data_IF_566651610039
#
_entry.id   IF_566651610039
#
_cell.length_a   1.000
_cell.length_b   1.000
_cell.length_c   1.000
_cell.angle_alpha   90.00
_cell.angle_beta   90.00
_cell.angle_gamma   90.00
#
_symmetry.space_group_name_H-M   'P 1'
#
loop_
_entity.id
_entity.type
_entity.pdbx_description
1 polymer ?
#
# COMPACT_ATOMS: atom_id res chain seq x y z
N UNK A 1 71.11 -26.28 23.20
CA UNK A 1 69.61 -25.11 22.69
C UNK A 1 68.86 -25.52 21.78
N UNK A 2 67.94 -26.32 21.68
CA UNK A 2 67.40 -26.86 20.33
C UNK A 2 66.57 -25.50 19.76
N UNK A 3 66.01 -24.99 18.99
CA UNK A 3 64.68 -23.66 18.55
C UNK A 3 63.61 -23.72 18.58
N UNK A 4 63.24 -23.99 20.25
CA UNK A 4 61.45 -23.71 20.78
C UNK A 4 60.93 -23.09 19.49
N UNK A 5 61.66 -21.86 18.47
CA UNK A 5 60.93 -20.98 17.94
C UNK A 5 60.47 -21.77 16.55
N UNK A 6 60.96 -23.08 16.21
CA UNK A 6 60.95 -23.68 14.67
C UNK A 6 59.37 -24.74 15.24
N UNK A 7 59.58 -25.10 16.21
CA UNK A 7 57.86 -26.25 16.44
C UNK A 7 57.12 -25.17 16.12
N UNK A 8 56.93 -23.90 17.03
CA UNK A 8 55.77 -23.12 17.25
C UNK A 8 55.37 -22.09 15.80
N UNK A 9 56.24 -21.89 14.85
CA UNK A 9 55.62 -21.83 13.71
C UNK A 9 55.79 -22.66 12.69
N UNK A 10 55.90 -23.51 12.75
CA UNK A 10 55.50 -25.14 12.49
C UNK A 10 53.97 -25.34 12.54
N UNK A 11 54.28 -25.62 13.93
CA UNK A 11 52.58 -25.59 14.28
C UNK A 11 51.57 -24.66 13.75
N UNK A 12 51.68 -23.09 13.59
CA UNK A 12 50.95 -22.20 13.61
C UNK A 12 50.61 -22.68 11.72
N UNK A 13 51.44 -23.12 11.05
CA UNK A 13 51.26 -23.10 9.42
C UNK A 13 50.25 -24.42 9.23
N UNK A 14 50.24 -25.42 9.92
CA UNK A 14 49.61 -26.52 10.41
C UNK A 14 47.98 -26.22 10.73
N UNK A 15 48.09 -25.52 11.72
CA UNK A 15 47.08 -25.32 12.41
C UNK A 15 46.16 -23.75 10.88
N UNK A 16 47.09 -23.15 10.56
CA UNK A 16 46.03 -22.21 9.68
C UNK A 16 46.09 -23.15 8.34
N UNK A 17 46.75 -23.57 7.86
CA UNK A 17 46.50 -24.50 6.31
C UNK A 17 45.26 -25.70 6.90
N UNK A 18 44.88 -26.27 8.22
CA UNK A 18 43.79 -26.45 8.50
C UNK A 18 42.34 -25.86 8.90
N UNK A 19 42.71 -25.02 9.27
CA UNK A 19 41.61 -24.00 9.20
C UNK A 19 41.01 -23.69 7.64
N UNK A 20 42.18 -23.44 6.52
CA UNK A 20 41.86 -23.14 5.42
C UNK A 20 41.24 -24.24 4.73
N UNK A 21 41.95 -25.58 4.69
CA UNK A 21 41.36 -27.16 4.22
C UNK A 21 39.45 -26.90 5.13
N UNK A 22 39.35 -26.98 6.16
CA UNK A 22 37.48 -26.70 6.96
C UNK A 22 36.87 -25.82 6.06
N UNK A 23 37.49 -24.76 5.99
CA UNK A 23 36.53 -23.77 4.53
C UNK A 23 36.77 -24.17 3.75
N UNK A 24 37.51 -24.90 2.80
CA UNK A 24 37.66 -24.89 1.38
C UNK A 24 36.31 -26.27 0.82
N UNK A 25 36.44 -27.01 2.22
CA UNK A 25 35.70 -28.30 2.29
C UNK A 25 34.16 -28.40 2.62
N UNK A 26 33.96 -26.81 3.53
CA UNK A 26 32.61 -26.87 3.81
C UNK A 26 31.86 -26.24 2.45
N UNK A 27 31.03 -27.40 1.75
CA UNK A 27 30.06 -26.62 0.68
C UNK A 27 29.27 -25.97 1.53
N UNK A 28 28.39 -24.77 0.95
CA UNK A 28 27.58 -24.27 1.71
C UNK A 28 26.44 -25.65 1.27
N UNK A 29 25.98 -25.72 2.09
CA UNK A 29 24.41 -26.80 2.48
C UNK A 29 23.37 -25.89 2.21
N UNK A 30 23.27 -25.31 0.74
CA UNK A 30 21.96 -24.81 0.96
C UNK A 30 20.54 -26.08 0.87
N UNK A 31 19.81 -25.51 1.90
CA UNK A 31 18.03 -26.07 1.89
C UNK A 31 17.55 -25.36 0.95
N UNK A 32 16.43 -26.36 1.06
CA UNK A 32 15.19 -26.10 0.04
C UNK A 32 14.50 -24.98 1.22
N UNK A 33 14.27 -23.87 0.40
CA UNK A 33 13.99 -22.59 1.09
C UNK A 33 12.67 -22.59 0.69
N UNK A 34 10.98 -22.48 1.60
CA UNK A 34 9.56 -22.71 1.51
C UNK A 34 9.07 -20.80 1.82
N UNK A 35 8.03 -20.62 1.14
CA UNK A 35 7.57 -19.10 0.41
C UNK A 35 6.70 -19.85 0.87
N UNK A 36 5.46 -19.24 1.60
CA UNK A 36 3.96 -18.86 1.96
C UNK A 36 3.48 -17.51 2.83
N UNK A 37 2.56 -17.30 2.06
CA UNK A 37 2.10 -15.98 2.73
C UNK A 37 2.05 -16.25 4.32
N UNK A 38 2.01 -15.15 5.07
CA UNK A 38 2.07 -15.24 6.45
C UNK A 38 0.95 -15.31 6.74
N UNK A 39 -0.25 -14.13 6.67
CA UNK A 39 -1.24 -14.22 6.92
C UNK A 39 -2.51 -14.19 5.96
N UNK A 40 -3.54 -15.03 5.79
CA UNK A 40 -4.36 -15.04 4.54
C UNK A 40 -5.89 -14.60 5.28
N UNK A 41 -7.10 -13.58 5.14
CA UNK A 41 -7.90 -13.46 5.71
C UNK A 41 -8.95 -13.79 4.53
N UNK A 42 -10.38 -14.77 4.64
CA UNK A 42 -10.87 -15.34 4.23
C UNK A 42 -12.43 -15.09 4.75
N UNK A 43 -13.52 -14.94 4.05
CA UNK A 43 -14.56 -14.33 4.28
C UNK A 43 -15.38 -16.22 4.60
N UNK A 44 -15.99 -16.49 5.50
CA UNK A 44 -17.02 -17.28 5.82
C UNK A 44 -17.72 -17.79 4.75
N UNK A 45 -17.77 -18.80 4.11
CA UNK A 45 -18.59 -19.71 2.84
C UNK A 45 -17.56 -19.10 1.85
N UNK A 46 -16.00 -18.63 1.83
CA UNK A 46 -15.69 -18.13 0.13
C UNK A 46 -14.86 -19.39 -0.23
N UNK A 47 -14.33 -19.32 -1.48
CA UNK A 47 -13.34 -20.24 -1.44
C UNK A 47 -12.05 -19.22 -1.22
N UNK A 48 -10.86 -19.68 -0.93
CA UNK A 48 -9.26 -19.22 -0.72
C UNK A 48 -8.41 -20.14 -0.88
N UNK A 49 -7.57 -18.90 -1.70
CA UNK A 49 -6.33 -19.96 -1.88
C UNK A 49 -5.16 -19.49 -0.96
N UNK A 50 -4.04 -20.94 0.06
CA UNK A 50 -3.49 -21.04 0.86
C UNK A 50 -2.28 -20.92 -0.01
N UNK A 51 -1.54 -20.08 -0.44
CA UNK A 51 0.09 -19.92 -1.20
C UNK A 51 1.14 -20.33 -0.86
N UNK A 52 1.73 -21.39 -1.19
CA UNK A 52 3.03 -21.82 -0.78
C UNK A 52 3.82 -22.36 -2.24
N UNK A 53 5.32 -21.49 -2.49
CA UNK A 53 5.98 -22.06 -3.26
C UNK A 53 7.31 -22.49 -2.71
N UNK A 54 8.43 -22.83 -3.51
CA UNK A 54 9.36 -23.54 -3.10
C UNK A 54 11.07 -23.43 -4.09
N UNK A 55 12.06 -23.31 -3.27
CA UNK A 55 13.15 -22.81 -4.04
C UNK A 55 14.34 -24.39 -3.61
N UNK A 56 14.53 -24.82 -4.55
CA UNK A 56 15.05 -25.94 -4.32
C UNK A 56 16.56 -26.00 -5.56
N UNK A 57 18.02 -26.45 -5.71
CA UNK A 57 18.82 -26.55 -6.25
C UNK A 57 18.59 -27.66 -7.14
N UNK A 58 17.36 -29.22 -6.62
CA UNK A 58 16.97 -29.89 -7.40
C UNK A 58 16.25 -29.92 -8.33
N UNK A 59 16.13 -30.66 -9.37
CA UNK A 59 14.88 -30.80 -10.25
C UNK A 59 13.90 -31.13 -9.63
N UNK A 60 12.75 -30.97 -10.04
CA UNK A 60 11.65 -31.80 -9.38
C UNK A 60 11.73 -32.90 -10.03
N UNK A 61 11.13 -33.78 -9.28
CA UNK A 61 10.76 -35.33 -10.04
C UNK A 61 10.05 -35.94 -9.44
N UNK A 62 9.60 -37.37 -9.33
CA UNK A 62 8.99 -38.59 -8.84
C UNK A 62 8.61 -38.54 -7.31
N UNK A 63 9.91 -38.46 -6.54
CA UNK A 63 10.06 -38.49 -5.28
C UNK A 63 10.26 -37.14 -4.57
N UNK A 64 9.40 -36.16 -5.09
CA UNK A 64 9.37 -34.91 -4.66
C UNK A 64 7.75 -34.91 -4.14
N UNK A 65 7.80 -34.51 -2.63
CA UNK A 65 6.45 -34.97 -1.81
C UNK A 65 6.49 -33.40 -1.25
N UNK A 66 5.17 -33.05 -1.13
CA UNK A 66 4.50 -32.14 -0.26
C UNK A 66 3.37 -32.58 0.54
N UNK A 67 3.50 -31.66 1.63
CA UNK A 67 2.72 -32.38 2.65
C UNK A 67 2.04 -31.04 3.42
N UNK A 68 0.71 -30.46 3.45
CA UNK A 68 -0.05 -29.46 4.28
C UNK A 68 -0.61 -30.46 5.68
N UNK A 69 -0.51 -29.71 6.72
CA UNK A 69 -0.62 -29.86 7.55
C UNK A 69 -1.88 -28.55 8.48
N UNK A 70 -2.65 -28.78 9.07
CA UNK A 70 -2.98 -27.79 9.71
C UNK A 70 -3.59 -27.74 11.52
N UNK A 71 -3.15 -27.05 12.18
CA UNK A 71 -3.45 -26.89 13.38
C UNK A 71 -4.77 -25.81 13.68
N UNK A 72 -5.59 -25.92 14.56
CA UNK A 72 -6.69 -25.19 15.02
C UNK A 72 -6.05 -24.05 15.94
N UNK A 73 -6.75 -22.65 16.10
CA UNK A 73 -6.44 -21.87 17.29
C UNK A 73 -7.18 -22.09 18.11
N UNK A 74 -8.32 -22.83 17.98
CA UNK A 74 -9.51 -23.06 18.74
C UNK A 74 -9.80 -24.28 19.85
N UNK A 75 -9.07 -23.69 21.06
CA UNK A 75 -8.46 -24.84 22.43
C UNK A 75 -9.95 -26.01 22.19
N UNK A 76 -11.41 -26.07 21.84
CA UNK A 76 -11.76 -27.22 21.79
C UNK A 76 -12.12 -27.75 20.68
N UNK A 77 -11.34 -28.01 19.73
CA UNK A 77 -11.05 -28.21 18.27
C UNK A 77 -10.42 -29.32 18.31
N UNK A 78 -10.89 -30.24 18.04
CA UNK A 78 -9.55 -31.43 17.72
C UNK A 78 -8.51 -31.74 17.34
N UNK A 79 -8.20 -30.33 16.19
CA UNK A 79 -6.65 -30.13 15.58
C UNK A 79 -6.57 -29.08 16.56
N UNK A 80 -6.30 -28.53 18.10
CA UNK A 80 -5.67 -27.51 18.40
C UNK A 80 -4.52 -28.23 19.47
N UNK A 81 -4.61 -29.80 19.36
CA UNK A 81 -3.08 -30.20 19.99
C UNK A 81 -1.67 -30.27 19.40
N UNK A 82 -2.00 -30.82 18.27
CA UNK A 82 -1.07 -31.06 17.17
C UNK A 82 -1.52 -30.55 15.73
N UNK A 83 -0.21 -30.48 14.87
CA UNK A 83 -0.74 -30.55 13.20
C UNK A 83 -0.97 -31.70 12.71
N UNK A 84 -2.60 -31.68 11.67
CA UNK A 84 -3.02 -32.95 11.69
C UNK A 84 -2.46 -32.53 9.73
N UNK A 85 -2.06 -33.99 8.98
CA UNK A 85 -2.37 -33.60 7.62
C UNK A 85 -3.21 -33.73 6.74
N UNK A 86 -3.59 -32.67 6.60
CA UNK A 86 -4.82 -32.58 5.32
C UNK A 86 -4.92 -32.83 3.95
N UNK A 87 -3.43 -32.61 3.37
CA UNK A 87 -3.39 -32.97 2.23
C UNK A 87 -1.54 -33.68 1.68
N UNK A 88 -1.34 -34.22 1.34
CA UNK A 88 -0.45 -34.69 1.21
C UNK A 88 -0.01 -35.68 -1.10
N UNK A 89 1.11 -35.08 -1.56
CA UNK A 89 1.63 -34.96 -2.65
C UNK A 89 2.27 -35.48 -3.28
N UNK A 90 2.50 -37.38 -3.73
CA UNK A 90 3.69 -37.62 -4.09
C UNK A 90 3.10 -38.36 -5.56
N UNK A 91 4.60 -38.58 -6.23
CA UNK A 91 4.38 -39.54 -7.38
C UNK A 91 3.30 -38.85 -8.70
N UNK A 92 3.08 -37.63 -8.36
CA UNK A 92 2.29 -36.78 -9.25
C UNK A 92 1.10 -36.98 -9.06
N UNK A 93 0.81 -37.64 -7.78
CA UNK A 93 -0.86 -37.47 -7.28
C UNK A 93 -1.10 -37.16 -6.15
N UNK A 94 -2.13 -35.79 -5.80
CA UNK A 94 -2.69 -35.58 -4.36
C UNK A 94 -3.49 -36.66 -3.70
N UNK A 95 -2.86 -36.74 -2.33
CA UNK A 95 -4.27 -37.64 -1.89
C UNK A 95 -4.66 -36.60 -0.37
N UNK A 96 -5.99 -36.49 -0.11
CA UNK A 96 -6.35 -36.16 1.42
C UNK A 96 -6.84 -36.65 1.94
N UNK A 97 -6.10 -35.78 3.46
CA UNK A 97 -6.26 -36.33 4.56
C UNK A 97 -7.54 -36.52 5.20
N UNK A 98 -7.44 -36.16 6.47
CA UNK A 98 -8.48 -35.66 7.78
C UNK A 98 -10.21 -35.38 6.58
N UNK A 99 -11.33 -36.19 7.31
CA UNK A 99 -12.22 -36.30 6.31
C UNK A 99 -13.01 -34.79 6.31
N UNK A 100 -13.29 -33.96 7.17
CA UNK A 100 -13.34 -32.91 7.30
C UNK A 100 -12.81 -31.84 6.08
N UNK A 101 -11.61 -32.15 5.97
CA UNK A 101 -11.19 -31.21 4.56
C UNK A 101 -11.20 -31.95 3.07
N UNK A 102 -11.51 -33.27 3.41
CA UNK A 102 -11.38 -34.47 2.55
C UNK A 102 -12.19 -33.62 0.96
N UNK A 103 -13.19 -32.97 0.92
CA UNK A 103 -13.75 -31.99 -0.10
C UNK A 103 -13.29 -30.54 0.04
N UNK A 104 -13.09 -30.40 0.64
CA UNK A 104 -12.53 -28.81 0.47
C UNK A 104 -11.62 -28.08 -0.02
N UNK A 105 -9.99 -29.19 0.34
CA UNK A 105 -9.03 -28.77 -0.15
C UNK A 105 -8.87 -29.25 -1.49
N UNK A 106 -8.15 -28.86 -2.57
CA UNK A 106 -7.73 -28.80 -3.62
C UNK A 106 -6.04 -28.20 -3.95
N UNK A 107 -5.76 -29.00 -4.44
CA UNK A 107 -4.16 -28.52 -5.28
C UNK A 107 -4.23 -28.19 -6.58
N UNK A 108 -3.93 -26.66 -6.35
CA UNK A 108 -4.13 -25.80 -7.51
C UNK A 108 -2.98 -25.09 -8.18
N UNK A 109 -1.88 -25.50 -7.13
CA UNK A 109 -0.59 -25.54 -7.70
C UNK A 109 -0.32 -26.34 -8.93
N UNK A 110 1.25 -26.08 -9.14
CA UNK A 110 2.09 -26.50 -10.19
C UNK A 110 3.25 -26.99 -9.96
N UNK A 111 3.64 -27.72 -9.27
CA UNK A 111 4.65 -28.72 -8.67
C UNK A 111 5.76 -28.05 -9.41
N UNK A 112 5.95 -28.28 -11.03
CA UNK A 112 7.02 -28.51 -12.02
C UNK A 112 7.33 -26.91 -12.06
N UNK A 113 6.35 -25.92 -11.49
CA UNK A 113 6.78 -24.41 -11.67
C UNK A 113 7.22 -24.17 -9.75
N UNK A 114 7.26 -25.00 -9.18
CA UNK A 114 7.64 -24.67 -7.43
C UNK A 114 6.71 -24.46 -7.02
N UNK A 115 5.33 -24.65 -7.54
CA UNK A 115 4.41 -23.98 -6.73
C UNK A 115 3.41 -25.07 -6.02
N UNK A 116 2.93 -25.14 -5.04
CA UNK A 116 2.36 -25.96 -4.08
C UNK A 116 1.26 -25.75 -3.56
N UNK A 117 0.39 -24.67 -3.74
CA UNK A 117 -0.47 -23.69 -3.59
C UNK A 117 -1.87 -24.82 -3.50
N UNK A 118 -2.64 -25.28 -2.39
CA UNK A 118 -4.17 -25.42 -2.17
C UNK A 118 -4.66 -24.22 -2.22
N UNK A 119 -6.15 -24.50 -2.35
CA UNK A 119 -7.74 -24.04 -2.31
C UNK A 119 -8.49 -24.67 -1.54
N UNK A 120 -8.40 -23.75 -0.29
CA UNK A 120 -10.28 -24.19 0.52
C UNK A 120 -11.19 -24.17 0.14
N UNK A 121 -12.12 -24.64 0.05
CA UNK A 121 -13.34 -24.44 -0.47
C UNK A 121 -14.35 -25.39 0.43
N UNK A 122 -15.64 -24.88 0.72
CA UNK A 122 -15.86 -23.17 1.67
C UNK A 122 -14.94 -23.19 2.55
N UNK A 123 -14.65 -22.28 2.75
CA UNK A 123 -13.69 -21.74 4.17
C UNK A 123 -14.48 -21.46 5.60
N UNK A 124 -14.59 -21.76 6.72
CA UNK A 124 -15.54 -22.37 8.08
C UNK A 124 -14.89 -21.47 8.89
N UNK A 125 -15.40 -21.28 10.15
CA UNK A 125 -15.33 -20.41 11.30
C UNK A 125 -13.90 -21.74 11.98
N UNK A 126 -14.49 -22.84 12.04
CA UNK A 126 -13.37 -23.64 12.42
C UNK A 126 -12.23 -23.97 11.68
N UNK A 127 -12.03 -23.45 10.41
CA UNK A 127 -10.40 -23.40 10.00
C UNK A 127 -9.57 -22.22 10.33
N UNK A 128 -9.67 -21.66 11.53
CA UNK A 128 -9.47 -20.43 12.07
C UNK A 128 -7.99 -21.25 12.80
N UNK A 129 -6.85 -20.83 12.38
CA UNK A 129 -5.53 -21.67 12.86
C UNK A 129 -4.53 -21.36 11.49
N UNK A 130 -3.26 -22.24 11.70
CA UNK A 130 -2.21 -22.38 10.83
C UNK A 130 -2.22 -23.39 10.19
N UNK A 131 -2.09 -23.07 8.79
CA UNK A 131 -1.19 -24.31 7.72
C UNK A 131 -0.20 -24.27 7.98
N UNK A 132 0.67 -24.99 7.74
CA UNK A 132 1.79 -25.63 7.39
C UNK A 132 2.14 -26.21 6.12
N UNK A 133 3.33 -25.92 5.56
CA UNK A 133 3.72 -26.55 4.24
C UNK A 133 5.43 -27.19 4.34
N UNK A 134 4.99 -27.91 4.09
CA UNK A 134 6.36 -28.57 4.27
C UNK A 134 6.59 -29.45 2.80
N UNK A 135 7.68 -29.07 2.50
CA UNK A 135 8.03 -29.58 0.52
C UNK A 135 9.45 -30.32 0.78
N UNK A 136 9.48 -31.65 0.80
CA UNK A 136 11.28 -32.57 0.36
C UNK A 136 11.11 -32.81 -1.49
N UNK A 137 12.30 -32.19 -2.09
CA UNK A 137 12.48 -32.78 -2.82
C UNK A 137 14.13 -32.99 -2.66
N UNK A 138 14.28 -34.45 -2.55
CA UNK A 138 15.39 -35.12 -2.45
C UNK A 138 16.75 -35.16 -3.48
N UNK A 139 17.76 -35.05 -3.38
CA UNK A 139 18.14 -34.62 -1.69
C UNK A 139 17.88 -33.46 -1.53
N UNK A 140 17.47 -32.42 -1.80
CA UNK A 140 16.96 -31.44 -1.03
C UNK A 140 16.06 -31.77 0.17
N UNK A 141 16.25 -31.78 1.14
CA UNK A 141 15.08 -32.09 2.40
C UNK A 141 14.87 -31.77 3.50
N UNK A 142 16.53 -31.28 3.51
CA UNK A 142 16.30 -30.13 4.91
C UNK A 142 15.92 -28.56 4.37
N UNK A 143 14.71 -28.13 4.73
CA UNK A 143 14.26 -27.37 4.82
C UNK A 143 13.37 -26.50 6.07
N UNK A 144 13.43 -25.34 6.12
CA UNK A 144 12.22 -24.78 7.14
C UNK A 144 10.70 -24.97 6.37
N UNK A 145 10.05 -25.82 7.50
CA UNK A 145 8.09 -25.29 7.13
C UNK A 145 7.63 -24.06 7.04
N UNK A 146 7.23 -24.16 5.95
CA UNK A 146 6.39 -22.64 6.05
C UNK A 146 4.76 -22.40 6.63
N UNK A 147 4.65 -21.37 7.35
CA UNK A 147 3.76 -20.98 8.09
C UNK A 147 2.66 -20.26 7.61
N UNK A 148 1.20 -20.62 7.55
CA UNK A 148 0.25 -19.43 6.91
C UNK A 148 -0.53 -19.38 8.19
N UNK A 149 -0.74 -18.46 8.67
CA UNK A 149 -2.10 -18.10 9.58
C UNK A 149 -3.56 -17.70 8.85
N UNK A 150 -4.35 -18.51 9.21
CA UNK A 150 -5.52 -18.15 8.84
C UNK A 150 -7.10 -17.68 9.34
N UNK A 151 -7.50 -16.72 9.11
CA UNK A 151 -8.62 -15.83 9.47
C UNK A 151 -9.54 -15.53 9.02
N UNK A 152 -10.59 -16.66 9.31
CA UNK A 152 -11.80 -16.76 8.48
C UNK A 152 -12.52 -15.47 9.38
N UNK A 153 -13.28 -14.11 8.95
CA UNK A 153 -14.19 -13.17 9.29
C UNK A 153 -15.44 -13.38 8.57
N UNK A 154 -16.33 -12.79 9.23
CA UNK A 154 -17.88 -12.28 8.64
C UNK A 154 -18.08 -11.67 7.62
N UNK A 155 -18.58 -11.60 6.66
CA UNK A 155 -18.70 -11.24 4.95
C UNK A 155 -18.82 -9.45 4.89
N UNK A 156 -19.23 -9.28 6.41
CA UNK A 156 -19.44 -7.26 6.80
C UNK A 156 -17.98 -6.84 7.11
N UNK A 157 -16.60 -7.75 7.49
CA UNK A 157 -16.08 -7.05 8.10
C UNK A 157 -14.53 -7.19 7.55
N UNK A 158 -14.57 -7.04 5.92
CA UNK A 158 -13.54 -6.94 5.20
C UNK A 158 -13.40 -5.18 4.95
N UNK A 159 -12.43 -4.94 4.89
CA UNK A 159 -11.94 -3.44 4.76
C UNK A 159 -12.46 -3.24 3.58
N UNK A 160 -13.32 -2.10 3.20
CA UNK A 160 -13.84 -1.18 1.67
C UNK A 160 -12.55 -1.15 0.73
N UNK A 161 -12.38 -1.75 -0.44
CA UNK A 161 -11.86 -1.61 -1.47
C UNK A 161 -11.24 -0.21 -1.69
N UNK A 162 -10.16 0.56 -1.01
CA UNK A 162 -9.93 2.10 -1.58
C UNK A 162 -10.05 2.43 -2.69
N UNK A 163 -9.83 1.31 -3.55
CA UNK A 163 -10.01 1.12 -5.30
C UNK A 163 -11.60 2.23 -5.32
N UNK A 164 -13.04 1.93 -4.86
CA UNK A 164 -13.87 2.67 -5.37
C UNK A 164 -13.77 4.37 -5.07
N UNK A 165 -13.02 4.72 -3.19
CA UNK A 165 -12.76 6.17 -3.09
C UNK A 165 -11.89 6.46 -4.33
N UNK A 166 -10.47 5.89 -4.62
CA UNK A 166 -9.97 6.37 -5.47
C UNK A 166 -10.49 6.52 -6.41
N UNK A 167 -10.71 5.68 -6.83
CA UNK A 167 -12.25 5.43 -8.61
C UNK A 167 -13.02 6.52 -8.40
N UNK A 168 -13.67 7.08 -7.43
CA UNK A 168 -14.69 8.15 -7.11
C UNK A 168 -13.75 9.57 -7.24
N UNK A 169 -12.92 9.69 -6.58
CA UNK A 169 -12.46 10.82 -6.57
C UNK A 169 -11.41 11.34 -7.58
N UNK A 170 -10.77 10.29 -8.56
CA UNK A 170 -10.28 11.02 -9.68
C UNK A 170 -11.01 11.40 -10.84
N UNK A 171 -12.44 10.73 -10.99
CA UNK A 171 -13.33 11.06 -12.30
C UNK A 171 -14.25 12.31 -11.24
N UNK A 172 -14.26 12.55 -10.00
CA UNK A 172 -14.83 13.78 -9.68
C UNK A 172 -13.94 14.81 -9.92
N UNK A 173 -12.49 14.69 -9.48
CA UNK A 173 -11.87 15.64 -9.75
C UNK A 173 -11.23 16.56 -11.38
N UNK A 174 -11.80 15.22 -12.02
CA UNK A 174 -11.31 15.25 -13.48
C UNK A 174 -13.02 16.22 -14.21
N UNK A 175 -14.23 15.56 -13.91
CA UNK A 175 -15.28 16.31 -14.02
C UNK A 175 -15.27 17.60 -13.55
N UNK A 176 -14.80 18.20 -12.27
CA UNK A 176 -15.09 19.47 -11.82
C UNK A 176 -13.53 20.31 -12.61
N UNK A 177 -13.03 19.75 -13.03
CA UNK A 177 -11.72 20.68 -13.75
C UNK A 177 -11.96 20.74 -15.12
N UNK A 178 -13.29 19.94 -15.62
CA UNK A 178 -13.71 20.22 -16.85
C UNK A 178 -14.64 21.27 -17.18
N UNK A 179 -15.68 21.26 -16.09
CA UNK A 179 -16.87 21.86 -15.45
C UNK A 179 -16.14 23.86 -15.55
N UNK A 180 -14.76 24.03 -14.74
CA UNK A 180 -14.19 24.69 -14.15
C UNK A 180 -13.55 25.50 -16.19
N UNK A 181 -13.42 24.98 -16.94
CA UNK A 181 -12.65 24.82 -18.08
C UNK A 181 -13.46 25.25 -19.01
N UNK A 182 -14.47 24.89 -18.99
CA UNK A 182 -15.92 25.42 -20.10
C UNK A 182 -16.52 26.40 -19.32
N UNK A 183 -16.56 26.76 -18.21
CA UNK A 183 -17.44 28.23 -17.22
C UNK A 183 -16.02 29.17 -17.58
N UNK A 184 -14.81 29.22 -17.75
CA UNK A 184 -13.54 29.91 -17.60
C UNK A 184 -13.45 30.25 -19.46
N UNK A 185 -14.09 29.63 -20.38
CA UNK A 185 -14.38 29.75 -21.96
C UNK A 185 -15.08 30.58 -22.08
N UNK A 186 -16.61 30.45 -21.05
CA UNK A 186 -17.91 31.03 -21.63
C UNK A 186 -17.90 32.06 -21.14
N UNK A 187 -17.07 32.62 -20.12
CA UNK A 187 -16.82 33.73 -19.62
C UNK A 187 -15.88 34.47 -20.66
N UNK A 188 -14.40 34.19 -20.67
CA UNK A 188 -13.78 34.41 -22.21
C UNK A 188 -14.45 35.41 -23.28
N UNK A 189 -15.54 33.91 -23.63
CA UNK A 189 -16.29 34.47 -24.78
C UNK A 189 -17.11 35.60 -24.77
N UNK A 190 -17.74 35.82 -23.48
CA UNK A 190 -18.70 36.96 -23.42
C UNK A 190 -18.02 38.33 -23.19
N UNK A 191 -16.84 38.13 -22.44
CA UNK A 191 -15.65 39.20 -22.36
C UNK A 191 -15.33 39.97 -23.13
N UNK A 192 -14.75 38.78 -24.28
CA UNK A 192 -14.69 39.27 -25.75
C UNK A 192 -15.71 39.71 -26.76
N UNK A 193 -16.68 39.12 -26.76
CA UNK A 193 -17.71 39.51 -27.08
C UNK A 193 -18.34 41.29 -26.87
N UNK A 194 -18.13 41.66 -25.44
CA UNK A 194 -18.26 42.72 -25.32
C UNK A 194 -17.08 43.75 -25.19
N UNK A 195 -15.58 43.74 -25.83
CA UNK A 195 -14.65 44.50 -26.48
C UNK A 195 -14.96 44.46 -27.93
N UNK A 196 -15.87 43.55 -28.37
CA UNK A 196 -16.03 43.83 -30.26
C UNK A 196 -17.11 44.93 -30.37
N UNK A 197 -17.94 45.15 -28.90
CA UNK A 197 -19.30 46.07 -28.99
C UNK A 197 -18.78 47.59 -28.31
N UNK A 198 -17.48 47.61 -27.92
CA UNK A 198 -16.78 48.62 -27.75
C UNK A 198 -16.07 49.33 -28.52
N UNK A 199 -16.21 48.65 -29.67
CA UNK A 199 -15.08 49.43 -31.24
C UNK A 199 -16.04 49.94 -31.68
N UNK A 200 -18.02 50.13 -31.62
CA UNK A 200 -18.34 50.39 -32.61
C UNK A 200 -18.94 51.99 -32.05
N UNK A 201 -19.00 51.91 -31.13
CA UNK A 201 -19.11 53.37 -30.10
C UNK A 201 -18.75 54.89 -30.20
N UNK A 202 -17.19 54.35 -30.89
CA UNK A 202 -16.44 55.99 -30.85
C UNK A 202 -16.35 56.67 -32.06
N UNK A 203 -16.74 56.08 -33.22
CA UNK A 203 -16.69 56.59 -33.99
C UNK A 203 -17.85 57.08 -35.49
N UNK A 204 -18.80 58.01 -34.52
CA UNK A 204 -19.50 58.99 -35.30
C UNK A 204 -19.65 60.18 -34.47
N UNK A 205 -19.07 60.93 -35.48
CA UNK A 205 -19.11 62.62 -35.53
C UNK A 205 -19.65 63.54 -34.26
N UNK A 206 -18.32 63.57 -33.81
CA UNK A 206 -18.21 65.12 -33.87
C UNK A 206 -17.64 66.03 -35.02
N UNK A 207 -18.76 66.44 -36.12
CA UNK A 207 -18.29 67.12 -37.12
C UNK A 207 -19.36 68.19 -37.02
N UNK A 208 -18.55 69.39 -36.94
CA UNK A 208 -18.87 71.29 -36.94
C UNK A 208 -17.63 71.69 -36.32
N UNK A 209 -17.12 71.82 -37.70
CA UNK A 209 -16.16 72.97 -38.22
C UNK A 209 -16.11 74.39 -37.41
N UNK A 210 -15.17 74.43 -36.89
CA UNK A 210 -13.88 75.52 -37.18
C UNK A 210 -14.68 77.08 -37.60
N UNK A 211 -13.99 78.15 -37.77
CA UNK A 211 -13.16 79.06 -36.18
C UNK A 211 -12.93 80.45 -36.09
N UNK A 212 -12.57 80.35 -34.97
CA UNK A 212 -11.58 81.74 -34.19
C UNK A 212 -11.29 83.18 -35.39
N UNK A 213 -11.12 84.12 -35.29
CA UNK A 213 -10.66 85.41 -35.58
C UNK A 213 -9.03 85.62 -36.14
N UNK A 214 -8.66 86.63 -36.89
CA UNK A 214 -7.57 86.92 -37.07
C UNK A 214 -6.37 86.98 -36.20
N UNK A 215 -5.21 86.23 -37.30
CA UNK A 215 -4.18 87.04 -37.40
C UNK A 215 -2.92 87.41 -36.51
N UNK A 216 -1.38 86.69 -37.58
CA UNK A 216 -0.43 87.36 -36.66
C UNK A 216 0.75 86.22 -35.83
N UNK A 217 1.86 85.28 -36.49
CA UNK A 217 2.86 85.61 -36.75
C UNK A 217 3.59 85.79 -35.64
N UNK A 218 5.07 84.84 -35.05
CA UNK A 218 5.97 83.72 -36.03
C UNK A 218 7.05 83.50 -34.24
N UNK A 219 7.60 82.45 -35.01
CA UNK A 219 9.10 82.51 -34.34
C UNK A 219 9.67 81.90 -33.18
N UNK A 220 10.20 80.61 -32.86
CA UNK A 220 11.60 80.13 -32.39
C UNK A 220 12.28 80.33 -30.82
N UNK A 221 12.38 78.82 -30.74
CA UNK A 221 13.85 78.78 -30.46
C UNK A 221 13.51 78.76 -28.32
N UNK A 222 14.41 77.40 -28.12
CA UNK A 222 15.39 77.03 -27.31
C UNK A 222 14.62 77.01 -25.66
N UNK A 223 15.07 75.75 -24.93
CA UNK A 223 16.14 76.00 -23.65
C UNK A 223 15.42 75.78 -22.32
N UNK A 224 15.52 74.33 -21.56
CA UNK A 224 16.39 74.36 -20.98
C UNK A 224 15.72 74.35 -19.29
N UNK A 225 16.07 73.58 -18.64
CA UNK A 225 16.14 73.61 -16.77
C UNK A 225 14.72 73.48 -16.02
N UNK A 226 14.70 72.10 -15.53
CA UNK A 226 14.83 71.99 -13.66
C UNK A 226 13.90 72.19 -12.49
N UNK A 227 12.77 71.69 -12.29
CA UNK A 227 12.76 71.13 -11.13
C UNK A 227 11.71 69.86 -10.98
N UNK A 228 12.04 69.20 -10.29
CA UNK A 228 10.93 68.00 -9.04
C UNK A 228 10.92 68.32 -7.69
N UNK A 229 9.66 68.24 -7.31
CA UNK A 229 10.08 67.10 -6.25
C UNK A 229 8.68 66.18 -6.17
N UNK A 230 9.08 64.81 -5.92
CA UNK A 230 8.16 63.35 -5.43
C UNK A 230 7.18 63.90 -4.21
N UNK A 231 6.08 62.59 -4.69
CA UNK A 231 5.25 62.52 -3.24
C UNK A 231 3.67 62.16 -3.00
N UNK A 232 3.04 60.40 -3.50
CA UNK A 232 1.91 60.22 -3.57
C UNK A 232 0.98 60.27 -2.35
N UNK A 233 0.19 60.19 -2.24
CA UNK A 233 -0.96 60.13 -1.84
C UNK A 233 -1.91 58.77 -0.98
N UNK A 234 -2.60 58.77 -0.05
CA UNK A 234 -3.06 57.47 0.00
C UNK A 234 -4.49 57.18 0.69
N UNK A 235 -4.92 56.03 -0.26
CA UNK A 235 -6.54 55.37 0.02
C UNK A 235 -6.99 55.08 1.32
N UNK A 236 -8.32 55.11 1.65
CA UNK A 236 -8.56 54.61 2.89
C UNK A 236 -9.18 53.46 3.00
N UNK A 237 -9.13 52.67 4.53
CA UNK A 237 -9.20 51.53 4.79
C UNK A 237 -11.31 51.02 5.15
N UNK A 238 -11.47 50.21 5.02
CA UNK A 238 -12.64 49.40 5.24
C UNK A 238 -12.70 48.47 6.59
N UNK A 239 -13.26 48.51 7.09
CA UNK A 239 -13.24 47.72 8.55
C UNK A 239 -14.12 46.78 8.71
N UNK A 240 -14.69 45.54 9.03
CA UNK A 240 -15.41 44.30 9.18
C UNK A 240 -15.64 44.39 11.06
N UNK A 241 -16.72 43.93 11.04
CA UNK A 241 -17.57 44.04 12.08
C UNK A 241 -17.35 42.60 12.87
N UNK A 242 -17.53 42.03 13.79
CA UNK A 242 -17.60 40.27 14.62
C UNK A 242 -18.73 40.75 15.44
N UNK A 243 -19.59 39.76 14.84
CA UNK A 243 -20.59 39.84 16.02
C UNK A 243 -20.07 38.55 17.22
N UNK A 244 -19.89 39.15 18.51
CA UNK A 244 -20.05 38.50 19.56
C UNK A 244 -21.23 37.47 20.15
N UNK A 245 -21.90 36.00 20.22
CA UNK A 245 -22.98 35.63 20.86
C UNK A 245 -22.07 34.44 21.84
N UNK A 246 -22.02 34.59 22.92
CA UNK A 246 -21.61 33.97 24.29
C UNK A 246 -22.69 32.71 24.45
N UNK A 247 -22.24 31.43 24.72
CA UNK A 247 -23.36 30.64 25.37
C UNK A 247 -22.06 29.81 26.46
N UNK A 248 -23.15 29.71 27.66
CA UNK A 248 -21.82 29.24 28.63
C UNK A 248 -22.90 28.09 28.81
N UNK A 249 -22.68 27.03 29.91
CA UNK A 249 -23.23 26.26 31.07
C UNK A 249 -23.66 25.10 30.29
N UNK A 250 -23.34 23.57 30.61
CA UNK A 250 -22.56 23.33 31.80
C UNK A 250 -22.23 21.91 31.68
N UNK A 251 -21.30 21.50 32.39
CA UNK A 251 -21.08 20.13 33.40
C UNK A 251 -21.74 18.98 32.87
N UNK A 252 -21.04 17.99 32.52
CA UNK A 252 -21.01 16.82 32.95
C UNK A 252 -19.65 15.70 33.11
N UNK A 253 -19.13 15.66 33.77
CA UNK A 253 -18.06 14.57 33.90
C UNK A 253 -18.74 13.27 34.07
N UNK A 254 -18.41 12.56 33.45
CA UNK A 254 -18.38 11.04 33.79
C UNK A 254 -17.20 10.18 33.63
N UNK A 255 -17.31 9.90 35.30
CA UNK A 255 -16.16 8.73 35.43
C UNK A 255 -17.17 7.55 36.11
N UNK A 256 -16.24 6.19 36.13
CA UNK A 256 -16.92 4.77 35.98
C UNK A 256 -17.04 4.83 37.43
N UNK A 257 -18.39 3.90 37.63
CA UNK A 257 -19.08 3.56 39.34
C UNK A 257 -19.08 1.97 39.14
N UNK A 258 -17.52 1.31 39.59
CA UNK A 258 -17.98 -0.04 39.52
C UNK A 258 -18.24 -0.59 40.77
N UNK A 259 -19.48 -1.10 40.37
CA UNK A 259 -20.58 -2.21 41.53
C UNK A 259 -19.47 -3.43 42.08
N UNK A 260 -18.85 -3.49 42.92
CA UNK A 260 -18.70 -4.99 43.38
C UNK A 260 -20.40 -5.22 44.54
N UNK A 261 -20.93 -6.36 43.96
CA UNK A 261 -21.44 -7.11 45.08
C UNK A 261 -21.27 -8.58 45.10
N UNK A 262 -21.31 -9.17 45.85
CA UNK A 262 -21.24 -10.51 46.10
C UNK A 262 -22.30 -11.02 46.98
N UNK A 263 -22.63 -12.22 46.08
CA UNK A 263 -23.34 -13.49 46.86
C UNK A 263 -22.65 -14.77 46.78
N UNK A 264 -22.20 -14.80 47.93
CA UNK A 264 -22.03 -16.32 48.64
C UNK A 264 -23.16 -17.13 48.04
N UNK A 265 -22.93 -18.23 47.97
CA UNK A 265 -23.43 -19.64 48.13
C UNK A 265 -22.79 -20.54 47.42
#
# INVERSE_FOLDING_TARGET
MEPKWSNNVCKRALLTGFMLFILLVTKPTSGIDIQADPEVVLQNGTAGTLRCTFKSSEKVSNSTSVTWSFQSSQPENQFSKAPNVIFYFSNGKGFLGVAEFKRRVQFVGDINKKDVSIQLSPAQFSDNGTFFCDVKNPPDVVGITARTELRVVLKENLPPSNTAVIVGAVCGALFLLVLVAVAACIVMRVLHSRHEYEGCTSLESVSSQAPQPRKKVEANLEGSRCTSPSGPLQGPVIYAQLDHSGSKNSFHKMEPVVYADIRKN
#
